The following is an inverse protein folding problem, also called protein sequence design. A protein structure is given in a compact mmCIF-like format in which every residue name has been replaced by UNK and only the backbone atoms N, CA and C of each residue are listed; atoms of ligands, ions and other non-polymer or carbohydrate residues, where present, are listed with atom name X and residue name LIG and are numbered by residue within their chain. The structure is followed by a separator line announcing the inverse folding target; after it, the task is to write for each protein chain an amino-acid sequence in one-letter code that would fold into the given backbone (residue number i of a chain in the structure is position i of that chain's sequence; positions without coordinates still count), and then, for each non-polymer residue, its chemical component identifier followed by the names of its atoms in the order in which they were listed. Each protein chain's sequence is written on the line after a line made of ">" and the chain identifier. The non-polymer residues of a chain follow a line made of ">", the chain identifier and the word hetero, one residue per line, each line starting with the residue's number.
data_IF_540911864566
#
_entry.id   IF_540911864566
#
_cell.length_a   1.000
_cell.length_b   1.000
_cell.length_c   1.000
_cell.angle_alpha   90.00
_cell.angle_beta   90.00
_cell.angle_gamma   90.00
#
_symmetry.space_group_name_H-M   'P 1'
#
loop_
_entity.id
_entity.type
_entity.pdbx_description
1 polymer ?
#
# COMPACT_ATOMS: atom_id res chain seq x y z
N UNK A 1 -7.29 -19.98 15.09
CA UNK A 1 -6.91 -18.72 15.27
C UNK A 1 -8.43 -17.89 15.55
N UNK A 2 -8.22 -16.51 16.15
CA UNK A 2 -9.48 -15.90 16.60
C UNK A 2 -9.84 -15.07 14.96
N UNK A 3 -11.52 -15.63 15.07
CA UNK A 3 -11.82 -15.14 13.32
C UNK A 3 -11.95 -13.39 13.61
N UNK A 4 -11.57 -12.77 13.87
CA UNK A 4 -12.00 -11.38 14.56
C UNK A 4 -10.75 -10.62 14.43
N UNK A 5 -9.72 -11.17 14.32
CA UNK A 5 -8.11 -10.68 14.46
C UNK A 5 -8.08 -10.16 13.62
N UNK A 6 -8.60 -10.04 12.04
CA UNK A 6 -8.13 -9.47 10.98
C UNK A 6 -9.18 -7.86 11.12
N UNK A 7 -9.56 -8.06 11.39
CA UNK A 7 -11.07 -6.68 11.78
C UNK A 7 -10.76 -6.15 12.96
N UNK A 8 -9.78 -6.72 13.87
CA UNK A 8 -9.21 -5.58 15.02
C UNK A 8 -8.24 -5.29 14.43
N UNK A 9 -7.13 -5.99 13.61
CA UNK A 9 -5.75 -5.16 13.13
C UNK A 9 -6.43 -4.10 11.94
N UNK A 10 -7.16 -4.28 11.50
CA UNK A 10 -7.77 -3.44 10.29
C UNK A 10 -8.53 -1.76 11.18
N UNK A 11 -9.51 -2.26 12.11
CA UNK A 11 -10.08 -1.09 13.12
C UNK A 11 -8.48 -0.33 13.67
N UNK A 12 -7.74 -0.55 14.61
CA UNK A 12 -6.86 -0.49 15.55
C UNK A 12 -5.97 1.08 14.55
N UNK A 13 -5.61 0.63 13.02
CA UNK A 13 -4.78 0.86 12.38
C UNK A 13 -5.76 2.32 11.27
N UNK A 14 -7.03 2.09 11.16
CA UNK A 14 -7.82 3.44 10.51
C UNK A 14 -7.99 4.41 11.63
N UNK A 15 -8.11 3.76 13.10
CA UNK A 15 -8.30 4.54 14.49
C UNK A 15 -6.85 5.30 14.83
N UNK A 16 -5.71 4.73 14.40
CA UNK A 16 -4.07 5.50 14.85
C UNK A 16 -4.24 6.12 13.27
N UNK A 17 -4.41 6.03 12.01
CA UNK A 17 -4.58 6.98 11.24
C UNK A 17 -5.28 8.33 11.75
N UNK A 18 -6.69 7.83 11.37
CA UNK A 18 -7.76 8.64 11.84
C UNK A 18 -7.44 10.25 12.83
N UNK A 19 -6.70 9.25 14.14
CA UNK A 19 -5.82 10.41 15.02
C UNK A 19 -4.99 10.84 14.96
N UNK A 20 -4.08 11.52 13.93
CA UNK A 20 -2.72 11.89 13.05
C UNK A 20 -3.52 13.04 12.80
N UNK A 21 -5.07 13.15 12.28
CA UNK A 21 -5.92 14.44 11.71
C UNK A 21 -4.69 14.90 10.17
N UNK A 22 -4.43 13.71 9.37
CA UNK A 22 -3.73 14.17 8.48
C UNK A 22 -4.27 14.88 7.14
N UNK A 23 -5.78 14.69 7.13
CA UNK A 23 -6.40 15.04 6.08
C UNK A 23 -8.09 16.00 6.55
N UNK A 24 -8.28 16.98 6.22
CA UNK A 24 -9.57 17.64 6.80
C UNK A 24 -10.74 17.44 6.34
N UNK A 25 -10.65 16.59 4.84
CA UNK A 25 -11.63 16.26 3.93
C UNK A 25 -11.17 14.74 2.52
N UNK A 26 -11.95 14.17 1.92
CA UNK A 26 -11.94 13.46 1.24
C UNK A 26 -11.37 11.70 1.16
N UNK A 27 -11.92 10.93 0.17
CA UNK A 27 -10.76 9.47 0.24
C UNK A 27 -9.36 9.23 0.02
N UNK A 28 -9.07 8.06 0.51
CA UNK A 28 -7.71 8.10 0.41
C UNK A 28 -7.45 6.89 0.48
N UNK A 29 -6.25 6.01 -0.34
CA UNK A 29 -5.78 4.51 0.14
C UNK A 29 -5.39 4.79 1.60
N UNK A 30 -5.78 4.14 2.50
CA UNK A 30 -4.71 3.88 3.84
C UNK A 30 -4.16 2.75 4.34
N UNK A 31 -3.12 2.41 4.42
CA UNK A 31 -2.00 1.63 4.74
C UNK A 31 -1.40 1.40 6.27
N UNK A 32 -1.58 0.49 6.49
CA UNK A 32 -0.96 0.23 8.27
C UNK A 32 0.05 -1.14 8.39
N UNK A 33 0.88 -1.02 9.44
CA UNK A 33 1.52 -2.25 9.90
C UNK A 33 1.30 -2.45 11.00
N UNK A 34 0.64 -3.44 11.81
CA UNK A 34 0.83 -3.42 13.35
C UNK A 34 1.50 -4.86 13.43
N UNK A 35 1.83 -4.95 14.92
CA UNK A 35 2.00 -6.30 15.45
C UNK A 35 0.74 -6.79 16.22
N UNK A 36 0.70 -7.92 16.56
CA UNK A 36 -0.48 -9.04 17.41
C UNK A 36 0.65 -9.56 18.35
N UNK A 37 1.05 -9.30 19.41
CA UNK A 37 1.60 -9.68 20.60
C UNK A 37 1.11 -10.75 21.35
N UNK A 38 1.35 -11.72 21.94
CA UNK A 38 1.27 -13.26 22.47
C UNK A 38 -0.03 -13.23 23.39
N UNK A 39 -0.47 -11.72 23.75
CA UNK A 39 -1.55 -11.68 24.69
C UNK A 39 -2.77 -11.59 23.80
N UNK A 40 -2.38 -10.82 22.33
CA UNK A 40 -3.48 -10.66 21.58
C UNK A 40 -3.86 -9.54 21.25
N UNK A 41 -3.21 -8.18 21.91
CA UNK A 41 -3.12 -6.85 21.77
C UNK A 41 -2.32 -6.68 20.97
N UNK A 42 -2.46 -5.73 20.18
CA UNK A 42 -2.56 -4.67 18.34
C UNK A 42 -1.62 -3.96 18.92
N UNK A 43 -0.34 -3.14 18.56
CA UNK A 43 0.48 -2.73 18.13
C UNK A 43 0.63 -2.11 16.72
N UNK A 44 -0.05 -0.81 16.83
CA UNK A 44 0.32 0.04 15.17
C UNK A 44 1.45 0.69 15.16
N UNK A 45 2.40 0.00 14.19
CA UNK A 45 3.79 0.42 14.12
C UNK A 45 4.02 1.61 13.10
N UNK A 46 3.32 1.37 11.75
CA UNK A 46 3.29 2.42 10.87
C UNK A 46 1.75 2.44 10.29
N UNK A 47 1.49 3.96 9.93
CA UNK A 47 0.42 4.35 9.22
C UNK A 47 0.89 5.24 8.04
N UNK A 48 -0.15 4.68 6.98
CA UNK A 48 0.37 5.90 5.72
C UNK A 48 -0.46 5.93 4.99
N UNK A 49 -1.11 7.06 4.05
CA UNK A 49 -1.94 6.84 3.21
C UNK A 49 -1.19 7.54 1.43
N UNK A 50 -1.82 7.51 0.81
CA UNK A 50 -1.46 7.36 -0.85
C UNK A 50 -1.58 6.41 -1.70
N UNK A 51 -1.98 7.33 -3.01
CA UNK A 51 -2.33 6.43 -4.17
C UNK A 51 -1.53 6.99 -5.77
N UNK A 52 -0.17 7.53 -5.53
CA UNK A 52 -0.03 8.21 -6.24
C UNK A 52 1.59 8.05 -6.42
N UNK A 53 2.47 8.04 -7.15
CA UNK A 53 3.93 7.42 -7.43
C UNK A 53 4.33 8.91 -8.61
N UNK A 54 5.85 9.39 -8.25
CA UNK A 54 6.59 10.01 -9.27
C UNK A 54 6.50 9.48 -10.41
N UNK A 55 6.82 10.90 -11.55
CA UNK A 55 7.01 10.12 -12.84
C UNK A 55 7.99 9.66 -12.90
N UNK A 56 8.70 9.70 -14.47
CA UNK A 56 10.16 9.51 -14.74
C UNK A 56 10.98 10.31 -13.85
N UNK A 57 11.88 9.93 -13.48
CA UNK A 57 12.86 11.44 -12.77
C UNK A 57 14.75 10.47 -12.52
N UNK A 58 15.27 11.45 -13.09
CA UNK A 58 16.94 10.83 -12.50
C UNK A 58 16.62 10.79 -11.09
N UNK A 59 17.65 9.69 -10.93
CA UNK A 59 18.50 9.03 -9.83
C UNK A 59 18.01 10.20 -9.14
N UNK A 60 17.33 10.71 -7.91
CA UNK A 60 17.13 11.28 -6.60
C UNK A 60 16.75 11.19 -5.56
N UNK A 61 17.71 10.28 -4.16
CA UNK A 61 17.89 10.08 -3.14
C UNK A 61 16.93 10.58 -1.90
N UNK A 62 16.59 11.85 -2.24
CA UNK A 62 15.41 12.54 -1.40
C UNK A 62 14.01 12.90 -2.09
N UNK A 63 13.73 11.69 -3.04
CA UNK A 63 12.75 11.31 -3.91
C UNK A 63 12.01 10.55 -3.32
N UNK A 64 10.72 10.29 -2.65
CA UNK A 64 10.23 9.15 -2.54
C UNK A 64 9.37 8.78 -3.73
N UNK A 65 9.94 8.05 -4.41
CA UNK A 65 9.48 7.45 -6.10
C UNK A 65 7.73 6.98 -5.98
N UNK A 66 7.80 6.50 -4.73
CA UNK A 66 6.53 5.40 -4.84
C UNK A 66 5.72 5.98 -3.55
N UNK A 67 4.45 6.85 -3.83
CA UNK A 67 3.68 7.19 -2.46
C UNK A 67 2.76 5.99 -2.63
N UNK A 68 2.41 5.19 -2.95
CA UNK A 68 1.16 3.91 -2.49
C UNK A 68 1.33 4.21 -0.83
N UNK A 69 0.33 4.18 -0.31
CA UNK A 69 0.17 3.79 1.31
C UNK A 69 1.04 2.96 1.53
N UNK A 70 0.80 1.39 1.33
CA UNK A 70 1.52 -0.06 1.39
C UNK A 70 2.82 0.16 1.82
N UNK A 71 3.44 0.94 0.18
CA UNK A 71 4.46 1.23 0.37
C UNK A 71 5.13 2.39 1.06
N UNK A 72 4.77 3.10 1.80
CA UNK A 72 4.94 4.27 2.59
C UNK A 72 4.97 3.79 4.09
N UNK A 73 3.75 2.98 4.10
CA UNK A 73 3.94 2.58 5.33
C UNK A 73 4.81 1.27 5.84
N UNK A 74 5.09 0.95 4.59
CA UNK A 74 6.32 -0.19 4.53
C UNK A 74 8.03 0.44 5.02
N UNK A 75 7.81 1.84 4.31
CA UNK A 75 9.24 2.89 4.42
C UNK A 75 9.09 2.94 6.34
N UNK A 76 7.99 3.56 6.58
CA UNK A 76 7.94 4.39 7.92
C UNK A 76 8.00 2.96 8.85
N UNK A 77 7.72 1.93 8.78
CA UNK A 77 7.57 0.76 9.74
C UNK A 77 9.77 0.39 9.70
N UNK A 78 9.88 0.40 8.81
CA UNK A 78 11.39 0.24 8.89
C UNK A 78 12.11 1.09 9.33
N UNK A 79 11.96 3.01 9.42
CA UNK A 79 12.04 3.50 10.16
C UNK A 79 11.92 3.37 11.90
N UNK A 80 10.75 2.92 11.89
CA UNK A 80 10.26 2.97 13.00
C UNK A 80 11.25 1.43 13.96
N UNK A 81 11.50 0.50 13.23
CA UNK A 81 12.15 -0.38 13.90
C UNK A 81 14.19 0.21 13.78
N UNK A 82 13.89 0.92 13.17
CA UNK A 82 15.63 1.42 13.14
C UNK A 82 15.89 2.47 14.42
N UNK A 83 14.30 3.33 14.39
CA UNK A 83 14.56 5.00 15.61
C UNK A 83 14.07 4.18 16.87
N UNK A 84 13.35 3.25 17.20
CA UNK A 84 12.57 2.86 17.80
C UNK A 84 12.94 1.30 18.15
N UNK A 85 13.24 0.76 19.70
CA UNK A 85 13.58 -0.38 20.26
C UNK A 85 12.56 -0.99 20.47
N UNK A 86 11.76 -0.25 21.48
CA UNK A 86 10.39 -1.10 21.82
C UNK A 86 9.84 -1.51 20.13
N UNK A 87 9.47 -0.58 19.50
CA UNK A 87 8.91 -0.52 18.08
C UNK A 87 9.57 -2.24 17.85
N UNK A 88 10.84 -1.75 17.71
CA UNK A 88 11.45 -3.15 17.03
C UNK A 88 11.13 -4.61 17.77
N UNK A 89 11.57 -4.59 19.10
CA UNK A 89 10.76 -6.10 20.11
C UNK A 89 9.38 -6.35 20.12
N UNK A 90 8.69 -5.23 19.70
CA UNK A 90 7.07 -5.90 19.55
C UNK A 90 6.70 -6.32 18.26
N UNK A 91 7.79 -6.13 17.36
CA UNK A 91 7.28 -6.30 15.98
C UNK A 91 7.97 -7.62 15.57
N UNK A 92 9.70 -7.89 16.54
CA UNK A 92 10.29 -9.20 16.04
C UNK A 92 9.74 -10.36 17.09
N UNK A 93 8.71 -9.97 18.27
CA UNK A 93 7.85 -10.72 19.23
C UNK A 93 7.06 -11.06 19.08
N UNK A 94 6.17 -10.36 18.32
CA UNK A 94 5.09 -9.97 17.60
C UNK A 94 4.49 -11.11 16.12
N UNK A 95 3.44 -11.32 15.92
CA UNK A 95 2.92 -11.89 15.07
C UNK A 95 2.67 -10.34 13.65
N UNK A 96 3.21 -9.86 12.73
CA UNK A 96 3.15 -9.02 11.48
C UNK A 96 2.35 -9.01 10.72
N UNK A 97 1.10 -7.88 10.64
CA UNK A 97 0.22 -7.51 9.97
C UNK A 97 0.50 -6.23 8.73
N UNK A 98 0.25 -6.89 7.81
CA UNK A 98 -0.02 -5.17 6.36
C UNK A 98 -1.87 -5.56 6.20
N UNK A 99 -2.23 -4.68 6.35
CA UNK A 99 -3.47 -3.84 5.93
C UNK A 99 -3.60 -2.53 4.84
N UNK A 100 -4.23 -3.01 4.31
CA UNK A 100 -4.78 -1.73 2.98
C UNK A 100 -6.09 -1.61 2.95
N UNK A 101 -6.79 -0.46 2.60
CA UNK A 101 -8.09 -0.18 2.35
C UNK A 101 -8.39 -0.50 1.28
N UNK A 102 -7.62 -0.82 0.29
CA UNK A 102 -7.86 -1.40 -1.11
C UNK A 102 -6.93 -2.55 -1.48
N UNK A 103 -7.88 -3.59 -2.17
CA UNK A 103 -6.52 -4.17 -3.30
C UNK A 103 -5.13 -3.50 -3.79
N UNK A 104 -3.78 -4.11 -3.12
CA UNK A 104 -2.71 -3.21 -3.86
C UNK A 104 -2.83 -3.62 -5.27
N UNK A 105 -2.73 -2.33 -6.43
CA UNK A 105 -2.25 -1.79 -7.50
C UNK A 105 -1.41 -3.55 -8.22
N UNK A 106 -2.03 -3.66 -9.43
CA UNK A 106 -1.86 -4.68 -10.14
C UNK A 106 -2.57 -5.62 -10.34
N UNK A 107 -1.74 -7.34 -10.00
CA UNK A 107 -2.49 -8.49 -10.16
C UNK A 107 -3.89 -8.21 -8.88
N UNK A 108 -3.16 -8.14 -7.87
CA UNK A 108 -4.60 -8.16 -6.87
C UNK A 108 -5.40 -7.26 -7.08
N UNK A 109 -5.65 -6.40 -7.66
CA UNK A 109 -6.95 -5.10 -7.97
C UNK A 109 -7.71 -6.25 -9.50
N UNK A 110 -7.44 -6.94 -9.44
CA UNK A 110 -8.06 -7.31 -10.81
C UNK A 110 -9.22 -9.02 -10.56
N UNK A 111 -9.89 -8.41 -10.68
CA UNK A 111 -11.25 -9.23 -10.27
C UNK A 111 -12.70 -8.97 -10.60
N UNK A 112 -13.47 -10.07 -10.50
CA UNK A 112 -14.87 -9.74 -11.01
C UNK A 112 -15.63 -9.28 -10.12
N UNK A 113 -16.75 -8.41 -10.62
CA UNK A 113 -17.84 -7.10 -9.78
C UNK A 113 -18.81 -7.81 -9.85
N UNK A 114 -19.51 -7.43 -8.30
CA UNK A 114 -21.04 -8.59 -8.75
C UNK A 114 -21.47 -8.61 -9.97
N UNK A 115 -21.66 -7.37 -10.99
CA UNK A 115 -22.46 -7.39 -11.89
C UNK A 115 -21.46 -7.64 -12.99
N UNK A 116 -20.57 -8.35 -12.73
CA UNK A 116 -20.00 -9.40 -13.97
C UNK A 116 -18.49 -8.39 -14.44
N UNK A 117 -18.59 -6.81 -13.95
CA UNK A 117 -17.38 -6.21 -14.48
C UNK A 117 -16.07 -6.44 -14.40
N UNK A 118 -15.12 -6.22 -14.97
CA UNK A 118 -13.74 -6.83 -14.23
C UNK A 118 -13.34 -5.28 -13.30
N UNK A 119 -13.08 -5.21 -12.11
CA UNK A 119 -12.60 -4.20 -11.48
C UNK A 119 -10.71 -4.70 -11.95
N UNK A 120 -10.41 -3.37 -11.89
CA UNK A 120 -8.78 -2.97 -12.33
C UNK A 120 -8.07 -1.87 -11.65
N UNK A 121 -7.07 -1.88 -11.75
CA UNK A 121 -6.08 -0.58 -11.03
C UNK A 121 -5.37 -0.26 -12.26
N UNK A 122 -4.80 1.60 -12.03
CA UNK A 122 -4.09 2.53 -13.14
C UNK A 122 -2.91 1.58 -14.04
N UNK A 123 -2.50 0.31 -13.36
CA UNK A 123 -1.13 -0.10 -13.70
C UNK A 123 -1.35 -1.25 -14.88
N UNK A 124 -0.24 -0.77 -15.84
CA UNK A 124 0.05 -1.38 -16.77
C UNK A 124 0.55 -2.75 -16.97
N UNK A 125 0.61 -3.36 -18.01
CA UNK A 125 1.75 -4.15 -18.65
C UNK A 125 3.17 -3.43 -18.71
N UNK A 126 4.31 -4.39 -17.99
CA UNK A 126 5.34 -4.30 -18.17
C UNK A 126 5.74 -3.34 -19.24
N UNK A 127 5.47 -3.36 -20.61
CA UNK A 127 5.59 -2.94 -21.82
C UNK A 127 4.50 -1.54 -22.21
N UNK A 128 4.22 -1.33 -21.26
CA UNK A 128 3.16 -0.15 -20.76
C UNK A 128 1.80 -0.38 -21.78
N UNK A 129 1.71 -1.65 -22.57
CA UNK A 129 0.20 -1.44 -23.35
C UNK A 129 -0.53 -1.66 -22.80
N UNK A 130 -1.73 -0.85 -22.85
CA UNK A 130 -3.27 -0.67 -22.68
C UNK A 130 -4.07 -2.66 -23.26
N UNK A 131 -4.44 -3.24 -22.02
CA UNK A 131 -4.95 -4.69 -23.00
C UNK A 131 -6.12 -4.23 -22.99
N UNK A 132 -6.85 -5.31 -24.33
CA UNK A 132 -8.34 -4.85 -24.36
C UNK A 132 -8.85 -5.96 -23.26
N UNK A 133 -8.44 -7.04 -22.49
CA UNK A 133 -8.70 -8.01 -21.94
C UNK A 133 -7.63 -7.69 -20.56
N UNK A 134 -8.55 -8.11 -19.78
CA UNK A 134 -7.07 -7.67 -18.25
C UNK A 134 -6.88 -8.89 -18.22
N UNK A 135 -5.21 -8.91 -18.12
CA UNK A 135 -4.82 -10.68 -17.88
C UNK A 135 -4.48 -11.08 -16.04
N UNK A 136 -4.36 -12.09 -15.59
CA UNK A 136 -3.79 -12.18 -14.40
C UNK A 136 -2.38 -12.78 -14.56
N UNK A 137 -1.50 -12.59 -13.45
CA UNK A 137 -0.37 -13.26 -12.99
C UNK A 137 0.78 -12.67 -13.79
N UNK A 138 0.63 -11.83 -14.37
CA UNK A 138 1.23 -10.53 -15.11
C UNK A 138 1.87 -9.46 -14.43
N UNK A 139 3.35 -9.27 -14.64
CA UNK A 139 3.97 -8.31 -14.10
C UNK A 139 3.72 -6.61 -14.76
N UNK A 140 3.07 -5.93 -13.98
CA UNK A 140 2.54 -4.46 -13.79
C UNK A 140 3.53 -3.32 -13.06
N UNK A 141 3.25 -2.61 -14.48
CA UNK A 141 3.88 -1.00 -13.82
C UNK A 141 3.32 0.11 -13.46
N UNK A 142 3.57 0.83 -12.69
CA UNK A 142 2.72 2.45 -12.39
C UNK A 142 3.36 3.35 -13.59
N UNK A 143 2.30 3.98 -14.28
CA UNK A 143 2.69 5.07 -15.17
C UNK A 143 2.88 5.81 -14.43
N UNK A 144 3.09 6.44 -13.00
CA UNK A 144 2.85 7.58 -12.46
C UNK A 144 1.70 8.43 -12.56
N UNK A 145 1.39 9.46 -13.35
CA UNK A 145 0.40 10.18 -13.90
C UNK A 145 0.05 9.50 -15.42
N UNK A 146 -1.97 8.77 -15.47
CA UNK A 146 -1.97 8.44 -16.82
C UNK A 146 -2.08 9.20 -18.17
N UNK A 147 -1.66 10.67 -18.00
CA UNK A 147 -2.00 11.34 -18.91
C UNK A 147 -0.35 12.75 -19.20
N UNK A 148 0.61 11.65 -18.14
CA UNK A 148 1.87 12.16 -19.06
C UNK A 148 2.57 11.48 -19.99
N UNK A 149 3.16 12.12 -21.24
CA UNK A 149 3.93 11.14 -22.48
C UNK A 149 4.42 10.28 -21.81
N UNK A 150 4.47 9.30 -22.91
CA UNK A 150 5.13 7.78 -22.45
C UNK A 150 6.78 7.67 -21.72
N UNK A 151 7.22 8.84 -22.55
CA UNK A 151 8.57 9.03 -22.17
C UNK A 151 8.93 9.69 -20.53
N UNK A 152 7.82 9.89 -19.82
CA UNK A 152 8.10 10.39 -18.40
C UNK A 152 7.39 9.68 -17.37
N UNK A 153 6.96 9.06 -17.70
CA UNK A 153 5.92 6.97 -16.79
C UNK A 153 6.79 7.14 -16.13
N UNK A 154 6.65 6.63 -14.64
CA UNK A 154 7.34 5.66 -13.92
C UNK A 154 7.75 4.50 -14.67
N UNK A 155 8.78 4.13 -13.70
CA UNK A 155 8.78 2.74 -14.02
C UNK A 155 8.94 1.72 -13.09
N UNK A 156 7.82 2.32 -11.64
CA UNK A 156 7.92 1.36 -10.85
C UNK A 156 6.79 0.15 -10.70
N UNK A 157 6.94 -0.73 -10.18
CA UNK A 157 6.59 -2.06 -10.30
C UNK A 157 4.93 -1.49 -9.51
N UNK A 158 3.63 -2.17 -9.98
CA UNK A 158 2.97 -2.58 -9.42
C UNK A 158 3.15 -3.11 -7.29
N UNK A 159 1.84 -3.18 -6.76
CA UNK A 159 2.71 -3.12 -5.53
C UNK A 159 2.03 -4.86 -4.90
N UNK A 160 0.92 -5.19 -6.02
CA UNK A 160 0.91 -6.56 -6.01
C UNK A 160 1.85 -7.39 -6.22
#
# INVERSE_FOLDING_TARGET
>A
MDPTRPTRVAEAILQKYNSLQVKDEGWTVVAGIAAVDAGGHVHVLAAASGCKCVGKLEKCDDVVRDGHAEVVARRAFRRALLDDADAYDIARSGECWLFATAPPCGDAAIYELDDSTIAFSGAKLGDWRREDTQVTGAVRLKPGRSDVPVDRRSGSLSCS
#
